data_IF_619337290114
#
_entry.id   IF_619337290114
#
_cell.length_a   1.000
_cell.length_b   1.000
_cell.length_c   1.000
_cell.angle_alpha   90.00
_cell.angle_beta   90.00
_cell.angle_gamma   90.00
#
_symmetry.space_group_name_H-M   'P 1'
#
loop_
_entity.id
_entity.type
_entity.pdbx_description
1 polymer ?
#
# COMPACT_ATOMS: atom_id res chain seq x y z
N UNK A 1 -26.65 90.97 -41.25
CA UNK A 1 -27.46 89.40 -41.62
C UNK A 1 -26.74 88.46 -41.48
N UNK A 2 -26.44 87.71 -40.65
CA UNK A 2 -25.77 87.10 -39.94
C UNK A 2 -26.21 85.51 -39.98
N UNK A 3 -26.17 84.69 -41.06
CA UNK A 3 -26.82 82.94 -40.48
C UNK A 3 -25.91 82.38 -39.88
N UNK A 4 -26.31 81.73 -38.59
CA UNK A 4 -25.92 80.78 -37.57
C UNK A 4 -26.15 79.74 -38.17
N UNK A 5 -25.12 78.69 -38.85
CA UNK A 5 -25.04 77.12 -39.08
C UNK A 5 -24.91 76.47 -37.83
N UNK A 6 -25.96 75.39 -37.89
CA UNK A 6 -26.11 74.41 -36.75
C UNK A 6 -25.64 73.09 -37.49
N UNK A 7 -24.11 72.24 -36.83
CA UNK A 7 -24.08 71.39 -37.49
C UNK A 7 -24.40 69.99 -36.44
N UNK A 8 -24.65 69.19 -37.22
CA UNK A 8 -25.13 67.67 -36.00
C UNK A 8 -24.03 66.91 -35.54
N UNK A 9 -24.53 67.22 -34.15
CA UNK A 9 -23.63 66.55 -33.00
C UNK A 9 -23.74 64.81 -33.07
N UNK A 10 -22.53 63.99 -33.77
CA UNK A 10 -22.84 62.59 -33.64
C UNK A 10 -22.38 62.02 -32.43
N UNK A 11 -23.68 61.65 -31.46
CA UNK A 11 -23.25 61.01 -30.30
C UNK A 11 -22.34 59.95 -30.88
N UNK A 12 -21.40 59.35 -30.51
CA UNK A 12 -20.44 58.07 -30.36
C UNK A 12 -21.08 57.33 -29.10
N UNK A 13 -21.68 55.98 -29.54
CA UNK A 13 -21.95 55.23 -28.35
C UNK A 13 -20.82 54.10 -28.80
N UNK A 14 -19.73 54.35 -27.42
CA UNK A 14 -18.84 53.39 -27.00
C UNK A 14 -19.70 51.96 -26.56
N UNK A 15 -19.63 51.08 -27.23
CA UNK A 15 -20.45 49.66 -26.61
C UNK A 15 -18.75 49.15 -25.88
N UNK A 16 -18.74 48.61 -24.73
CA UNK A 16 -17.88 48.47 -23.62
C UNK A 16 -18.34 46.92 -23.46
N UNK A 17 -17.71 46.09 -24.34
CA UNK A 17 -17.75 44.85 -24.43
C UNK A 17 -17.00 44.20 -23.05
N UNK A 18 -17.70 44.05 -21.99
CA UNK A 18 -17.13 43.04 -20.96
C UNK A 18 -16.41 42.01 -21.47
N UNK A 19 -15.62 41.77 -21.83
CA UNK A 19 -14.93 39.78 -22.05
C UNK A 19 -14.98 39.35 -20.65
N UNK A 20 -15.60 38.41 -20.21
CA UNK A 20 -15.46 37.72 -18.91
C UNK A 20 -14.42 36.85 -19.31
N UNK A 21 -13.33 37.11 -18.84
CA UNK A 21 -12.38 35.91 -18.59
C UNK A 21 -12.85 34.90 -17.35
N UNK A 22 -12.73 33.86 -18.63
CA UNK A 22 -13.58 32.71 -17.26
C UNK A 22 -11.96 32.37 -17.27
N UNK A 23 -11.61 32.44 -16.35
CA UNK A 23 -10.25 31.52 -15.21
C UNK A 23 -10.26 30.31 -15.93
N UNK A 24 -10.16 29.71 -16.59
CA UNK A 24 -9.92 28.01 -16.43
C UNK A 24 -9.51 27.60 -15.38
N UNK A 25 -10.03 26.98 -13.99
CA UNK A 25 -8.97 26.19 -13.14
C UNK A 25 -7.81 25.18 -14.20
N UNK A 26 -6.83 25.46 -13.47
CA UNK A 26 -5.67 24.97 -14.02
C UNK A 26 -6.06 23.34 -14.23
N UNK A 27 -5.75 22.41 -14.65
CA UNK A 27 -6.31 20.82 -14.36
C UNK A 27 -4.84 20.49 -13.74
N UNK A 28 -5.53 19.52 -12.65
CA UNK A 28 -4.08 19.33 -11.17
C UNK A 28 -3.79 18.31 -12.45
N UNK A 29 -2.49 18.21 -12.07
CA UNK A 29 -1.40 16.84 -12.64
C UNK A 29 -1.65 15.91 -11.60
N UNK A 30 -2.11 15.78 -10.73
CA UNK A 30 -2.89 14.90 -9.44
C UNK A 30 -3.87 14.47 -9.26
N UNK A 31 -3.92 13.06 -8.70
CA UNK A 31 -5.14 12.63 -8.55
C UNK A 31 -5.95 13.41 -7.17
N UNK A 32 -7.50 13.63 -7.30
CA UNK A 32 -7.77 14.97 -6.69
C UNK A 32 -8.99 14.27 -5.73
N UNK A 33 -9.72 14.99 -4.60
CA UNK A 33 -10.66 14.45 -4.51
C UNK A 33 -11.94 15.73 -4.31
N UNK A 34 -13.31 14.85 -5.18
CA UNK A 34 -14.52 15.66 -5.01
C UNK A 34 -15.78 15.09 -3.88
N UNK A 35 -15.64 15.60 -2.97
CA UNK A 35 -16.97 14.32 -2.09
C UNK A 35 -16.16 13.27 -1.71
N UNK A 36 -16.84 12.26 -1.80
CA UNK A 36 -16.94 11.07 -2.00
C UNK A 36 -15.75 10.26 -2.77
N UNK A 37 -15.77 11.08 -3.77
CA UNK A 37 -14.74 10.08 -5.00
C UNK A 37 -13.55 10.55 -5.29
N UNK A 38 -12.47 10.06 -5.61
CA UNK A 38 -11.33 9.96 -6.44
C UNK A 38 -11.76 10.77 -7.66
N UNK A 39 -10.66 11.70 -8.64
CA UNK A 39 -10.72 12.16 -9.41
C UNK A 39 -9.61 12.94 -10.13
N UNK A 40 -9.49 12.04 -11.06
CA UNK A 40 -8.20 11.64 -12.11
C UNK A 40 -7.71 13.11 -13.06
N UNK A 41 -6.54 13.27 -13.02
CA UNK A 41 -5.79 14.38 -13.38
C UNK A 41 -7.06 15.17 -14.82
N UNK A 42 -7.22 14.41 -15.45
CA UNK A 42 -8.56 14.64 -16.57
C UNK A 42 -10.03 15.32 -15.94
N UNK A 43 -10.32 15.21 -14.60
CA UNK A 43 -11.55 15.43 -13.95
C UNK A 43 -12.48 14.64 -13.89
N UNK A 44 -12.23 13.79 -14.44
CA UNK A 44 -13.33 12.72 -14.10
C UNK A 44 -13.11 11.50 -13.02
N UNK A 45 -14.10 10.95 -12.56
CA UNK A 45 -14.31 9.68 -11.68
C UNK A 45 -13.17 9.12 -12.06
N UNK A 46 -12.27 8.46 -10.49
CA UNK A 46 -11.12 7.65 -10.63
C UNK A 46 -11.37 6.45 -9.95
N UNK A 47 -12.29 5.32 -10.24
CA UNK A 47 -12.49 4.73 -9.43
C UNK A 47 -11.45 3.43 -8.90
N UNK A 48 -10.81 3.46 -8.21
CA UNK A 48 -9.65 2.84 -7.80
C UNK A 48 -9.87 1.36 -8.18
N UNK A 49 -9.00 0.76 -9.10
CA UNK A 49 -9.19 -0.93 -8.97
C UNK A 49 -7.82 -1.46 -8.92
N UNK A 50 -7.43 -2.24 -7.66
CA UNK A 50 -5.60 -2.39 -7.40
C UNK A 50 -5.41 -3.48 -6.82
N UNK A 51 -4.37 -3.73 -7.06
CA UNK A 51 -3.37 -5.03 -6.12
C UNK A 51 -2.79 -4.74 -5.64
N UNK A 52 -2.78 -5.28 -4.34
CA UNK A 52 -1.18 -5.23 -3.95
C UNK A 52 0.11 -5.58 -3.82
N UNK A 53 0.44 -5.09 -3.83
CA UNK A 53 2.47 -5.94 -4.30
C UNK A 53 2.98 -6.86 -2.94
N UNK A 54 2.63 -7.25 -2.41
CA UNK A 54 2.40 -8.30 -1.21
C UNK A 54 3.70 -8.77 -1.05
N UNK A 55 4.36 -9.21 0.52
CA UNK A 55 5.44 -10.28 0.16
C UNK A 55 7.02 -9.43 -0.65
N UNK A 56 6.87 -8.45 -0.86
CA UNK A 56 7.78 -8.20 -1.78
C UNK A 56 8.59 -7.23 -0.82
N UNK A 57 8.61 -6.08 -0.48
CA UNK A 57 9.20 -5.16 0.11
C UNK A 57 8.77 -5.60 2.18
N UNK A 58 7.95 -6.09 2.50
CA UNK A 58 7.57 -6.58 3.91
C UNK A 58 7.42 -8.33 3.79
N UNK A 59 7.97 -9.35 3.86
CA UNK A 59 8.02 -10.78 3.62
C UNK A 59 7.44 -10.73 5.09
N UNK A 60 6.12 -12.10 4.45
CA UNK A 60 5.33 -13.02 5.23
C UNK A 60 5.29 -14.38 5.39
N UNK A 61 5.68 -14.88 6.80
CA UNK A 61 6.00 -16.28 6.44
C UNK A 61 4.67 -17.21 5.89
N UNK A 62 3.71 -16.69 5.72
CA UNK A 62 2.45 -17.94 5.29
C UNK A 62 2.74 -17.54 3.85
N UNK A 63 3.24 -16.69 3.41
CA UNK A 63 3.21 -16.72 1.69
C UNK A 63 4.65 -17.17 1.34
N UNK A 64 5.46 -17.57 2.46
CA UNK A 64 6.46 -18.77 2.16
C UNK A 64 5.81 -20.20 2.52
N UNK A 65 5.01 -20.04 2.82
CA UNK A 65 4.63 -21.67 3.70
C UNK A 65 5.10 -21.72 5.32
N UNK A 66 5.57 -20.84 5.75
CA UNK A 66 6.56 -21.10 7.47
C UNK A 66 5.37 -21.01 7.85
N UNK A 67 4.98 -21.43 9.47
CA UNK A 67 3.90 -21.53 10.30
C UNK A 67 5.03 -20.63 11.14
N UNK A 68 6.19 -20.83 11.70
CA UNK A 68 6.51 -19.85 13.02
C UNK A 68 7.57 -19.32 12.50
N UNK A 69 8.08 -19.58 11.02
CA UNK A 69 8.70 -17.75 11.09
C UNK A 69 7.99 -17.04 10.27
N UNK A 70 7.12 -16.30 11.08
CA UNK A 70 5.98 -15.54 10.38
C UNK A 70 5.89 -14.07 10.42
N UNK A 71 7.20 -13.64 10.59
CA UNK A 71 7.45 -12.12 10.69
C UNK A 71 8.54 -11.93 10.10
N UNK A 72 8.73 -10.51 9.37
CA UNK A 72 10.43 -10.27 8.73
C UNK A 72 11.32 -10.73 8.99
N UNK A 73 11.23 -10.31 10.63
CA UNK A 73 12.91 -10.55 11.73
C UNK A 73 12.86 -11.70 11.87
N UNK A 74 11.91 -12.38 12.27
CA UNK A 74 12.02 -14.43 12.06
C UNK A 74 12.67 -14.92 10.55
N UNK A 75 12.11 -14.10 9.55
CA UNK A 75 12.39 -14.73 8.05
C UNK A 75 13.66 -14.95 7.58
N UNK A 76 14.16 -13.13 7.97
CA UNK A 76 15.34 -12.73 7.26
C UNK A 76 16.72 -13.55 8.72
N UNK A 77 16.19 -14.08 10.02
CA UNK A 77 16.97 -14.93 11.34
C UNK A 77 16.70 -16.00 10.22
N UNK A 78 15.76 -16.63 10.39
CA UNK A 78 15.81 -17.87 9.43
C UNK A 78 16.95 -18.24 8.11
N UNK A 79 16.83 -17.30 7.14
CA UNK A 79 17.62 -17.14 6.09
C UNK A 79 19.30 -17.26 6.35
N UNK A 80 19.49 -16.44 7.77
CA UNK A 80 20.96 -16.18 8.30
C UNK A 80 21.00 -17.35 8.83
N UNK A 81 20.33 -18.17 9.51
CA UNK A 81 20.55 -19.36 10.34
C UNK A 81 20.95 -20.64 9.35
N UNK A 82 20.42 -20.39 7.91
CA UNK A 82 20.86 -21.44 6.99
C UNK A 82 21.74 -21.03 5.99
N UNK A 83 22.35 -19.90 5.54
CA UNK A 83 23.35 -19.31 4.90
C UNK A 83 24.49 -18.46 5.52
N UNK A 84 24.29 -18.17 6.34
CA UNK A 84 24.95 -16.86 7.03
C UNK A 84 24.71 -15.67 6.59
N UNK A 85 24.91 -14.68 7.28
CA UNK A 85 24.17 -13.44 6.92
C UNK A 85 24.84 -13.02 5.42
N UNK A 86 25.86 -12.90 5.25
CA UNK A 86 26.55 -12.26 3.82
C UNK A 86 25.64 -13.15 2.47
N UNK A 87 25.62 -14.39 2.85
CA UNK A 87 24.78 -15.08 1.94
C UNK A 87 23.44 -14.51 1.55
N UNK A 88 22.87 -14.35 3.28
CA UNK A 88 21.23 -14.12 3.78
C UNK A 88 21.56 -12.73 2.69
N UNK A 89 22.16 -11.54 3.67
CA UNK A 89 21.77 -10.50 2.08
C UNK A 89 21.97 -10.59 1.23
N UNK A 90 22.81 -11.26 -0.22
CA UNK A 90 22.75 -11.25 -1.02
C UNK A 90 21.60 -12.26 -1.74
N UNK A 91 20.93 -13.21 -1.02
CA UNK A 91 19.35 -13.71 -1.17
C UNK A 91 18.65 -12.22 -1.23
N UNK A 92 18.52 -11.73 -0.10
CA UNK A 92 17.40 -10.67 -0.03
C UNK A 92 17.59 -9.64 -1.02
N UNK A 93 18.70 -9.44 -1.81
CA UNK A 93 18.53 -8.47 -2.48
C UNK A 93 18.55 -8.81 -4.24
N UNK A 94 18.72 -10.04 -4.28
CA UNK A 94 18.36 -10.83 -5.67
C UNK A 94 17.02 -10.82 -5.24
N UNK A 95 15.90 -11.42 -4.12
CA UNK A 95 14.72 -11.11 -3.94
C UNK A 95 14.01 -10.55 -4.52
N UNK A 96 14.60 -9.44 -3.77
CA UNK A 96 13.33 -7.90 -3.96
C UNK A 96 13.72 -7.44 -5.47
N UNK A 97 14.74 -7.43 -6.00
CA UNK A 97 15.04 -7.25 -7.75
C UNK A 97 14.48 -8.26 -8.26
N UNK A 98 13.93 -9.27 -8.03
CA UNK A 98 13.47 -10.09 -8.94
C UNK A 98 12.07 -10.64 -8.95
N UNK A 99 11.53 -10.07 -7.66
CA UNK A 99 10.04 -10.70 -6.90
C UNK A 99 8.88 -9.63 -7.64
N UNK A 100 9.19 -8.32 -8.06
CA UNK A 100 8.21 -7.43 -8.41
C UNK A 100 9.50 -6.99 -9.61
N UNK A 101 8.60 -6.92 -11.15
CA UNK A 101 9.64 -6.61 -11.83
C UNK A 101 8.80 -5.61 -12.82
N UNK A 102 9.28 -4.90 -13.94
CA UNK A 102 8.72 -4.54 -14.98
C UNK A 102 7.74 -5.01 -16.03
N UNK A 103 7.56 -6.25 -15.67
CA UNK A 103 6.76 -7.44 -16.40
C UNK A 103 5.77 -7.61 -15.68
N UNK A 104 5.90 -7.76 -14.40
CA UNK A 104 5.09 -8.02 -13.50
C UNK A 104 4.22 -6.50 -13.87
N UNK A 105 4.93 -5.36 -13.49
CA UNK A 105 3.33 -4.13 -13.31
C UNK A 105 2.72 -3.95 -15.13
N UNK A 106 3.83 -4.19 -15.91
CA UNK A 106 2.71 -4.59 -17.17
C UNK A 106 1.92 -5.59 -17.79
N UNK A 107 1.93 -6.64 -16.67
CA UNK A 107 0.89 -7.94 -16.50
C UNK A 107 -0.41 -7.38 -15.82
N UNK A 108 0.10 -6.27 -14.72
CA UNK A 108 -1.27 -5.84 -13.48
C UNK A 108 -1.75 -4.85 -14.65
N UNK A 109 -1.08 -3.73 -15.24
CA UNK A 109 -1.73 -2.70 -15.86
C UNK A 109 -2.41 -3.49 -17.54
N UNK A 110 -1.87 -4.86 -18.30
CA UNK A 110 -2.79 -4.99 -19.36
C UNK A 110 -4.07 -6.30 -18.86
N UNK A 111 -4.00 -6.20 -17.63
CA UNK A 111 -5.20 -7.46 -16.22
C UNK A 111 -6.57 -5.97 -16.83
N UNK A 112 -6.11 -4.91 -16.59
CA UNK A 112 -7.02 -3.47 -16.64
C UNK A 112 -7.28 -3.09 -15.10
N UNK A 113 -6.31 -3.30 -13.86
CA UNK A 113 -5.89 -2.67 -13.26
C UNK A 113 -5.86 -1.04 -13.14
N UNK A 114 -5.92 -0.49 -12.68
CA UNK A 114 -5.71 1.19 -12.81
C UNK A 114 -4.65 1.51 -11.21
N UNK A 115 -3.80 0.66 -10.15
CA UNK A 115 -3.68 1.09 -9.75
C UNK A 115 -2.89 -0.11 -8.54
N UNK A 116 -1.67 0.04 -7.95
CA UNK A 116 -0.45 -0.57 -7.05
C UNK A 116 -0.72 -0.12 -5.82
N UNK A 117 -0.76 -1.09 -4.58
CA UNK A 117 -0.63 -0.52 -3.37
C UNK A 117 0.79 -1.28 -3.24
N UNK A 118 1.71 -0.45 -2.33
CA UNK A 118 3.27 -1.09 -2.41
C UNK A 118 3.34 -1.28 -0.67
N UNK A 119 3.28 -2.24 0.12
CA UNK A 119 3.53 -2.38 1.47
C UNK A 119 4.72 -2.29 1.49
N UNK A 120 5.22 -1.79 2.26
CA UNK A 120 7.01 -1.68 2.91
C UNK A 120 7.21 -1.49 3.97
N UNK A 121 8.20 -1.90 4.90
CA UNK A 121 8.97 -2.31 5.73
C UNK A 121 9.64 -1.08 5.94
N UNK A 122 9.36 -0.18 7.31
CA UNK A 122 10.00 0.93 8.08
C UNK A 122 11.56 0.72 7.60
N UNK A 123 12.47 -0.46 8.08
CA UNK A 123 13.38 -1.11 8.21
C UNK A 123 14.53 -1.01 6.58
N UNK A 124 13.61 -0.77 5.50
CA UNK A 124 13.93 -0.45 4.12
C UNK A 124 14.77 0.71 4.14
N UNK A 125 14.34 2.05 4.96
CA UNK A 125 14.34 3.24 5.24
C UNK A 125 15.35 3.50 5.65
N UNK A 126 15.88 2.71 6.89
CA UNK A 126 16.69 3.54 7.54
C UNK A 126 18.24 2.45 7.20
N UNK A 127 19.00 3.11 7.79
CA UNK A 127 20.55 2.84 8.01
C UNK A 127 20.64 1.31 8.88
N UNK A 128 21.59 0.06 8.30
CA UNK A 128 21.76 -0.79 8.88
C UNK A 128 22.74 -0.14 10.35
N UNK A 129 22.24 -0.65 11.65
CA UNK A 129 23.13 0.02 12.95
C UNK A 129 22.72 1.48 12.91
N UNK A 130 22.39 2.17 12.44
CA UNK A 130 22.25 3.73 12.46
C UNK A 130 20.36 3.89 12.35
N UNK A 131 19.82 3.26 13.02
CA UNK A 131 17.85 3.60 12.92
C UNK A 131 17.69 4.91 12.56
N UNK A 132 18.11 5.57 13.30
CA UNK A 132 18.10 7.14 13.17
C UNK A 132 18.27 7.84 11.18
N UNK A 133 19.28 7.48 10.76
CA UNK A 133 19.99 7.84 9.60
C UNK A 133 18.84 7.23 8.57
N UNK A 134 18.09 7.56 7.68
CA UNK A 134 17.35 7.82 6.57
C UNK A 134 18.19 7.56 5.48
N UNK A 135 18.83 6.76 5.10
CA UNK A 135 19.16 5.94 3.73
C UNK A 135 19.49 4.58 3.07
N UNK A 136 18.21 3.96 3.57
CA UNK A 136 18.12 2.32 3.59
C UNK A 136 17.83 2.34 1.93
N UNK A 137 18.22 0.95 1.19
CA UNK A 137 17.51 1.18 -0.04
C UNK A 137 16.34 0.77 -0.59
N UNK A 138 15.30 1.04 0.09
CA UNK A 138 14.01 1.32 0.05
C UNK A 138 13.76 2.57 -0.89
N UNK A 139 14.13 3.98 -0.55
CA UNK A 139 13.83 5.00 -1.85
C UNK A 139 14.44 4.39 -3.31
N UNK A 140 15.51 3.49 -3.12
CA UNK A 140 15.64 3.17 -4.56
C UNK A 140 14.49 2.24 -5.32
N UNK A 141 14.03 1.20 -4.23
CA UNK A 141 12.91 0.18 -4.62
C UNK A 141 11.54 1.16 -5.02
N UNK A 142 11.12 2.20 -4.35
CA UNK A 142 10.32 2.99 -4.63
C UNK A 142 10.40 3.50 -5.71
N UNK A 143 11.20 4.37 -5.83
CA UNK A 143 11.79 5.14 -7.20
C UNK A 143 11.54 3.83 -8.67
N UNK A 144 12.18 2.73 -8.26
CA UNK A 144 11.86 1.72 -9.56
C UNK A 144 9.99 1.51 -10.01
N UNK A 145 9.74 1.14 -8.46
CA UNK A 145 8.03 0.92 -8.48
C UNK A 145 7.33 2.24 -9.59
N UNK A 146 7.78 3.15 -8.89
CA UNK A 146 7.23 4.59 -9.62
C UNK A 146 7.19 4.53 -10.75
N UNK A 147 8.52 4.33 -11.52
CA UNK A 147 9.18 4.53 -12.53
C UNK A 147 8.19 3.52 -13.63
N UNK A 148 8.58 2.26 -13.51
CA UNK A 148 7.24 1.30 -14.04
C UNK A 148 6.45 1.39 -14.12
N UNK A 149 5.75 1.94 -13.08
CA UNK A 149 4.03 2.34 -13.04
C UNK A 149 3.77 3.57 -13.80
N UNK A 150 4.90 4.70 -13.47
CA UNK A 150 4.32 6.03 -14.63
C UNK A 150 4.59 5.43 -16.43
N UNK A 151 5.78 4.49 -16.84
CA UNK A 151 5.67 3.76 -17.71
C UNK A 151 4.71 3.08 -18.42
N UNK A 152 3.79 2.33 -17.73
CA UNK A 152 2.86 1.57 -17.98
C UNK A 152 1.74 2.12 -17.70
N UNK A 153 1.14 3.61 -17.27
CA UNK A 153 -0.04 4.41 -16.71
C UNK A 153 -0.65 4.03 -15.58
N UNK A 154 0.40 3.21 -14.78
CA UNK A 154 -0.73 2.57 -13.72
C UNK A 154 -0.44 3.60 -12.34
N UNK A 155 -1.42 3.87 -11.33
CA UNK A 155 -0.91 4.89 -9.83
C UNK A 155 -0.67 4.07 -9.02
N UNK A 156 0.08 4.33 -8.27
CA UNK A 156 0.51 3.75 -6.78
C UNK A 156 0.43 4.69 -5.52
N UNK A 157 0.05 3.55 -4.68
CA UNK A 157 -0.03 4.39 -3.26
C UNK A 157 0.87 3.34 -2.29
N UNK A 158 1.50 4.16 -1.42
CA UNK A 158 2.91 3.31 -0.72
C UNK A 158 1.86 3.39 0.76
N UNK A 159 2.18 2.03 1.12
CA UNK A 159 1.65 1.42 2.62
C UNK A 159 2.54 1.34 3.12
N UNK A 160 2.95 2.02 4.84
CA UNK A 160 4.06 1.74 5.62
C UNK A 160 3.36 0.67 6.33
N UNK A 161 3.56 -1.08 5.75
CA UNK A 161 2.73 -1.71 6.05
C UNK A 161 3.59 -2.42 7.38
N UNK A 162 4.88 -2.20 8.34
CA UNK A 162 5.56 -2.14 8.95
C UNK A 162 6.55 -1.07 9.53
N UNK A 163 6.34 -0.38 10.69
CA UNK A 163 6.56 1.15 10.86
C UNK A 163 7.34 0.36 12.44
N UNK A 164 8.04 1.65 12.96
CA UNK A 164 9.31 1.43 13.83
C UNK A 164 8.26 1.57 15.18
N UNK A 165 8.54 0.29 15.96
CA UNK A 165 7.74 0.02 17.36
C UNK A 165 7.01 -1.49 16.74
N UNK A 166 6.38 -1.42 15.65
CA UNK A 166 5.21 -2.15 15.25
C UNK A 166 3.89 -1.05 15.43
N UNK A 167 2.83 -1.23 14.75
CA UNK A 167 1.67 -0.69 14.63
C UNK A 167 0.49 -1.40 14.92
N UNK A 168 0.53 -2.96 14.43
CA UNK A 168 -0.50 -3.83 14.84
C UNK A 168 -0.46 -4.54 16.30
N UNK A 169 0.87 -5.34 16.58
CA UNK A 169 1.24 -5.73 17.52
C UNK A 169 1.35 -7.34 17.28
N UNK A 170 1.16 -7.30 15.51
CA UNK A 170 1.33 -8.85 15.36
C UNK A 170 2.45 -8.86 14.31
N UNK A 171 2.49 -10.73 13.66
CA UNK A 171 4.05 -11.02 12.51
C UNK A 171 3.91 -9.68 11.66
N UNK A 172 2.41 -9.19 10.88
CA UNK A 172 2.64 -8.46 10.13
C UNK A 172 3.69 -7.25 9.90
N UNK A 173 3.69 -6.38 10.87
CA UNK A 173 4.51 -5.44 11.47
C UNK A 173 5.89 -5.50 11.80
N UNK A 174 6.42 -6.67 11.89
CA UNK A 174 7.32 -7.29 12.61
C UNK A 174 7.59 -6.72 13.85
N UNK A 175 6.64 -6.51 14.87
CA UNK A 175 6.82 -6.26 16.15
C UNK A 175 7.16 -7.07 17.08
N UNK A 176 7.19 -6.77 18.25
CA UNK A 176 7.96 -7.98 20.01
C UNK A 176 6.19 -8.30 20.68
N UNK A 177 4.81 -8.56 19.89
CA UNK A 177 3.84 -9.14 20.28
C UNK A 177 3.36 -7.82 20.49
N UNK A 178 3.25 -6.88 20.33
CA UNK A 178 3.04 -5.48 21.22
C UNK A 178 3.08 -4.53 20.40
N UNK A 179 2.21 -3.30 20.22
CA UNK A 179 2.25 -2.25 19.26
C UNK A 179 2.83 -1.34 20.04
N UNK A 180 4.26 -1.20 19.89
CA UNK A 180 5.10 -0.28 20.82
C UNK A 180 4.88 1.17 20.00
N UNK A 181 4.37 1.45 18.85
CA UNK A 181 4.55 2.69 17.76
C UNK A 181 3.87 3.59 18.80
N UNK A 182 2.64 2.78 19.23
CA UNK A 182 1.62 3.87 20.65
C UNK A 182 2.49 4.36 21.88
N UNK A 183 3.31 3.83 22.37
CA UNK A 183 3.66 4.21 23.33
C UNK A 183 5.36 4.65 23.35
N UNK A 184 5.95 4.76 22.61
CA UNK A 184 7.50 5.34 22.35
C UNK A 184 7.37 6.28 21.33
N UNK A 185 7.83 7.22 21.97
CA UNK A 185 8.04 9.18 21.14
C UNK A 185 9.20 8.78 19.97
N UNK A 186 10.10 7.70 20.43
CA UNK A 186 11.30 7.65 19.30
C UNK A 186 10.48 6.96 17.88
N UNK A 187 9.90 5.97 18.18
CA UNK A 187 9.03 5.23 17.19
C UNK A 187 8.28 6.03 16.71
N UNK A 188 7.88 6.99 17.44
CA UNK A 188 6.76 7.89 16.55
C UNK A 188 7.23 8.93 15.95
N UNK A 189 8.49 9.40 16.42
CA UNK A 189 9.35 10.38 15.58
C UNK A 189 9.99 10.24 14.55
N UNK A 190 10.33 9.02 14.44
CA UNK A 190 10.69 8.27 13.43
C UNK A 190 9.88 7.55 12.33
N UNK A 191 8.65 7.28 12.69
CA UNK A 191 7.51 7.08 11.66
C UNK A 191 7.29 8.35 10.97
N UNK A 192 6.90 9.89 11.88
CA UNK A 192 7.15 11.28 11.02
C UNK A 192 8.13 11.09 10.57
N UNK A 193 9.63 11.22 10.16
CA UNK A 193 10.67 11.41 9.77
C UNK A 193 10.68 10.53 8.64
N UNK A 194 10.50 9.54 8.53
CA UNK A 194 10.27 8.60 7.33
C UNK A 194 8.99 9.04 6.16
N UNK A 195 8.12 9.44 6.64
CA UNK A 195 7.03 9.81 6.07
C UNK A 195 7.12 11.24 5.49
N UNK A 196 7.63 12.11 6.11
CA UNK A 196 7.93 13.53 5.58
C UNK A 196 9.42 13.66 4.57
N UNK A 197 9.66 12.22 4.77
CA UNK A 197 10.76 12.20 3.56
C UNK A 197 10.71 11.48 2.43
N UNK A 198 9.87 10.80 2.55
CA UNK A 198 9.26 10.04 1.52
C UNK A 198 8.25 11.02 0.11
N UNK A 199 7.17 11.99 1.39
CA UNK A 199 6.61 13.11 1.07
C UNK A 199 7.39 14.01 0.15
N UNK A 200 8.65 14.22 0.35
CA UNK A 200 9.16 15.26 -0.23
C UNK A 200 10.24 15.04 -1.31
N UNK A 201 10.20 13.65 -1.44
CA UNK A 201 10.84 12.96 -2.87
C UNK A 201 9.97 12.64 -3.80
N UNK A 202 8.38 12.93 -3.40
CA UNK A 202 7.55 12.28 -4.15
C UNK A 202 6.39 13.79 -4.43
N UNK A 203 6.65 14.77 -3.95
CA UNK A 203 6.10 15.78 -3.74
C UNK A 203 5.50 16.41 -5.29
N UNK A 204 6.24 15.99 -6.17
CA UNK A 204 5.82 16.52 -7.90
C UNK A 204 5.49 15.30 -8.78
N UNK A 205 5.58 14.02 -8.24
CA UNK A 205 5.34 13.25 -8.74
C UNK A 205 3.79 12.17 -8.97
N UNK A 206 3.39 13.18 -10.31
CA UNK A 206 1.53 12.45 -10.06
C UNK A 206 1.04 10.79 -10.31
N UNK A 207 2.27 10.20 -10.50
CA UNK A 207 1.91 8.75 -10.61
C UNK A 207 1.60 8.09 -8.92
N UNK A 208 2.33 8.75 -8.26
CA UNK A 208 1.70 8.60 -6.94
C UNK A 208 0.39 9.29 -6.52
N UNK A 209 -0.85 8.51 -6.09
CA UNK A 209 -1.51 9.04 -5.65
C UNK A 209 -1.57 9.53 -4.28
N UNK A 210 -0.89 8.70 -2.81
CA UNK A 210 -0.90 8.96 -2.15
C UNK A 210 -0.57 7.77 -1.37
N UNK A 211 -0.41 8.67 0.31
CA UNK A 211 0.36 7.59 2.02
C UNK A 211 -0.94 7.51 2.72
N UNK A 212 -0.86 5.74 2.34
CA UNK A 212 -1.48 5.02 3.42
C UNK A 212 -0.47 4.62 4.60
N UNK A 213 -0.95 5.18 5.80
CA UNK A 213 -0.14 5.64 6.45
C UNK A 213 0.65 4.48 7.49
N UNK A 214 -0.71 4.21 8.00
CA UNK A 214 0.08 2.71 8.44
C UNK A 214 -1.05 1.72 8.75
N UNK A 215 -0.45 0.55 7.61
CA UNK A 215 -1.30 -0.74 7.88
C UNK A 215 -2.03 -1.22 8.79
N UNK A 216 -2.95 -1.78 9.63
CA UNK A 216 -3.44 -2.62 10.11
C UNK A 216 -3.29 -2.37 11.48
N UNK A 217 -3.69 -0.96 11.95
CA UNK A 217 -2.91 -1.00 13.30
C UNK A 217 -4.03 -1.24 14.29
N UNK A 218 -3.01 -1.39 15.76
CA UNK A 218 -3.92 -1.83 17.01
C UNK A 218 -4.89 -3.27 16.57
N UNK A 219 -4.27 -4.55 16.62
CA UNK A 219 -4.86 -5.69 16.79
C UNK A 219 -6.09 -5.91 17.52
N UNK A 220 -7.41 -6.39 17.18
CA UNK A 220 -8.15 -6.11 18.12
C UNK A 220 -8.16 -6.98 19.69
N UNK A 221 -7.16 -7.72 19.66
CA UNK A 221 -6.90 -8.33 21.61
C UNK A 221 -6.46 -7.62 21.96
N UNK A 222 -6.16 -6.05 21.66
CA UNK A 222 -5.65 -4.94 22.72
C UNK A 222 -6.58 -4.20 23.11
N UNK A 223 -7.98 -4.19 22.88
CA UNK A 223 -8.99 -3.70 22.78
C UNK A 223 -9.27 -2.98 24.51
N UNK A 224 -8.53 -3.64 25.63
CA UNK A 224 -8.25 -2.96 26.79
C UNK A 224 -7.08 -1.78 27.47
N UNK A 225 -6.09 -1.56 26.23
CA UNK A 225 -5.11 -1.17 26.35
C UNK A 225 -5.06 0.14 25.66
N UNK A 226 -6.14 1.34 25.59
CA UNK A 226 -6.69 1.98 25.50
C UNK A 226 -5.60 2.81 24.47
N UNK A 227 -5.53 1.47 23.34
CA UNK A 227 -4.48 2.42 22.65
C UNK A 227 -4.69 3.36 21.48
N UNK A 228 -6.21 2.73 21.11
CA UNK A 228 -7.18 3.41 19.60
C UNK A 228 -7.39 4.78 20.09
N UNK A 229 -7.58 5.60 21.10
CA UNK A 229 -7.35 7.31 21.49
C UNK A 229 -5.74 7.25 21.13
N UNK A 230 -4.65 7.08 20.71
CA UNK A 230 -3.63 7.59 20.30
C UNK A 230 -3.16 7.60 18.79
N UNK A 231 -4.30 6.93 17.87
CA UNK A 231 -4.22 6.64 16.64
C UNK A 231 -4.14 7.75 15.87
N UNK A 232 -5.68 8.48 16.26
CA UNK A 232 -5.54 9.87 15.50
C UNK A 232 -4.67 10.89 15.94
N UNK A 233 -4.29 11.26 17.14
CA UNK A 233 -3.29 12.32 17.56
C UNK A 233 -1.56 11.69 16.92
N UNK A 234 -1.62 10.56 16.45
CA UNK A 234 -0.12 10.05 15.63
C UNK A 234 -0.44 10.74 14.13
N UNK A 235 -1.47 10.41 13.25
CA UNK A 235 -1.46 10.52 12.29
C UNK A 235 -1.71 12.17 11.83
N UNK A 236 -2.60 12.94 13.10
CA UNK A 236 -2.33 13.95 12.71
C UNK A 236 -0.99 15.01 12.33
N UNK A 237 -0.03 14.23 13.82
CA UNK A 237 1.36 14.47 13.52
C UNK A 237 2.00 14.35 12.03
N UNK A 238 1.99 12.89 11.97
CA UNK A 238 2.56 12.72 10.04
C UNK A 238 1.91 13.29 9.70
N UNK A 239 0.45 13.69 9.39
CA UNK A 239 0.00 14.91 7.70
C UNK A 239 -0.06 15.36 8.54
N UNK A 240 0.43 16.38 9.38
CA UNK A 240 1.30 17.87 9.52
C UNK A 240 2.81 17.89 8.94
N UNK A 241 3.42 17.07 8.89
CA UNK A 241 4.77 16.81 8.87
C UNK A 241 5.13 16.82 7.18
N UNK A 242 3.74 15.87 6.53
CA UNK A 242 3.86 15.68 5.21
C UNK A 242 3.31 16.79 4.31
N UNK A 243 2.48 17.66 4.90
CA UNK A 243 1.89 19.28 4.62
C UNK A 243 2.90 19.95 4.69
N UNK A 244 3.84 19.92 5.01
CA UNK A 244 5.21 20.81 5.17
C UNK A 244 5.80 20.53 3.77
N UNK A 245 5.35 19.55 3.46
CA UNK A 245 6.53 19.33 2.22
C UNK A 245 5.92 19.10 0.77
N UNK A 246 4.44 18.62 0.96
CA UNK A 246 3.92 17.87 0.08
C UNK A 246 2.54 18.53 0.16
N UNK A 247 1.66 19.54 -0.21
CA UNK A 247 0.55 19.90 -0.48
C UNK A 247 -0.71 18.96 -1.57
N UNK A 248 -0.18 17.83 -2.38
CA UNK A 248 -0.76 17.76 -3.39
C UNK A 248 -1.26 16.47 -3.09
N UNK A 249 -0.76 15.66 -2.73
CA UNK A 249 -0.83 13.98 -2.19
C UNK A 249 -1.90 13.42 -1.25
N UNK A 250 -2.61 12.87 -1.72
CA UNK A 250 -3.73 11.97 -0.70
C UNK A 250 -3.15 11.18 0.68
N UNK A 251 -3.92 11.45 1.24
CA UNK A 251 -3.21 10.98 2.52
C UNK A 251 -4.66 9.63 3.55
N UNK A 252 -4.12 8.54 3.39
CA UNK A 252 -5.19 7.29 3.53
C UNK A 252 -4.93 7.21 4.76
N UNK A 253 -6.06 7.15 5.90
CA UNK A 253 -6.27 6.93 7.33
C UNK A 253 -6.85 5.50 7.44
N UNK A 254 -6.09 4.45 8.14
CA UNK A 254 -7.30 3.12 8.68
C UNK A 254 -7.32 3.18 9.62
N UNK A 255 -8.33 2.73 10.06
CA UNK A 255 -9.24 2.74 11.42
C UNK A 255 -8.31 1.54 12.48
N UNK A 256 -8.60 1.66 13.61
CA UNK A 256 -7.72 0.39 14.48
C UNK A 256 -8.55 -0.94 13.94
N UNK A 257 -8.15 -2.08 14.80
CA UNK A 257 -8.55 -3.39 15.00
C UNK A 257 -8.67 -3.46 13.44
N UNK A 258 -7.41 -3.89 13.36
CA UNK A 258 -7.00 -4.50 11.95
C UNK A 258 -7.82 -3.70 10.52
N UNK A 259 -7.51 -2.07 10.72
CA UNK A 259 -8.55 -1.24 9.62
C UNK A 259 -9.76 -1.60 9.72
N UNK A 260 -10.74 -1.91 10.48
CA UNK A 260 -12.10 -1.98 10.55
C UNK A 260 -12.72 -1.46 11.33
N UNK A 261 -12.17 -0.42 12.80
CA UNK A 261 -12.85 0.02 13.51
C UNK A 261 -12.59 1.98 13.07
N UNK A 262 -14.09 1.87 12.53
CA UNK A 262 -14.11 3.72 12.22
C UNK A 262 -14.25 4.76 13.37
N UNK A 263 -14.74 3.95 14.48
CA UNK A 263 -15.24 5.12 15.91
C UNK A 263 -13.74 5.53 16.34
N UNK A 264 -13.00 5.42 15.94
CA UNK A 264 -11.35 6.42 16.42
C UNK A 264 -11.41 7.27 15.40
N UNK A 265 -12.15 7.62 14.41
CA UNK A 265 -11.98 9.22 13.71
C UNK A 265 -13.03 9.79 13.98
N UNK A 266 -12.47 11.46 14.58
CA UNK A 266 -13.49 12.72 14.55
C UNK A 266 -13.57 13.00 12.94
N UNK A 267 -14.08 14.35 13.24
CA UNK A 267 -14.17 15.05 11.85
C UNK A 267 -12.64 15.17 10.93
N UNK A 268 -12.74 14.80 9.69
CA UNK A 268 -11.97 14.97 8.80
C UNK A 268 -10.91 16.41 9.41
N UNK A 269 -9.61 16.27 9.21
CA UNK A 269 -9.13 17.50 9.54
C UNK A 269 -7.95 17.91 9.10
N UNK A 270 -7.72 17.25 7.61
CA UNK A 270 -7.16 17.79 6.26
C UNK A 270 -8.03 17.65 4.95
N UNK A 271 -8.03 18.44 4.46
CA UNK A 271 -8.99 18.91 2.97
C UNK A 271 -8.79 17.50 1.69
N UNK A 272 -7.47 16.60 2.11
CA UNK A 272 -7.29 15.83 1.62
C UNK A 272 -6.60 13.92 2.01
N UNK A 273 -7.78 13.91 2.75
CA UNK A 273 -7.97 12.50 3.52
C UNK A 273 -8.98 11.53 2.62
N UNK A 274 -8.51 10.45 2.61
CA UNK A 274 -9.30 9.15 2.09
C UNK A 274 -9.41 8.69 3.36
N UNK A 275 -9.99 7.45 3.68
CA UNK A 275 -10.09 6.30 5.00
C UNK A 275 -10.03 4.97 4.26
N UNK A 276 -9.25 4.16 4.46
CA UNK A 276 -9.50 2.85 4.21
C UNK A 276 -9.66 1.83 5.62
N UNK A 277 -10.07 1.12 4.90
CA UNK A 277 -10.78 -0.14 5.63
C UNK A 277 -10.31 -1.80 4.71
N UNK A 278 -10.16 -2.92 5.50
CA UNK A 278 -9.67 -4.18 5.31
C UNK A 278 -10.86 -4.84 6.10
N UNK A 279 -10.95 -6.13 5.35
CA UNK A 279 -12.22 -6.63 5.48
C UNK A 279 -11.92 -8.19 4.97
N UNK A 280 -11.65 -9.53 5.53
CA UNK A 280 -11.36 -10.98 4.92
C UNK A 280 -13.13 -11.69 5.80
N UNK A 281 -12.64 -13.00 5.16
CA UNK A 281 -13.47 -14.02 5.49
C UNK A 281 -15.11 -13.60 6.21
N UNK A 282 -15.83 -12.45 6.32
CA UNK A 282 -16.99 -12.11 6.60
C UNK A 282 -18.11 -12.82 5.59
N UNK A 283 -19.40 -13.11 5.52
CA UNK A 283 -20.20 -12.98 4.79
C UNK A 283 -20.26 -11.07 4.05
N UNK A 284 -20.64 -12.35 2.89
CA UNK A 284 -20.82 -10.59 1.87
C UNK A 284 -22.05 -10.12 1.67
N UNK A 285 -22.50 -8.82 2.19
CA UNK A 285 -23.58 -8.60 2.46
C UNK A 285 -23.64 -7.12 2.66
N UNK A 286 -24.27 -6.00 2.36
CA UNK A 286 -24.51 -4.49 3.03
C UNK A 286 -23.64 -3.99 4.39
N UNK A 287 -24.33 -5.09 5.27
CA UNK A 287 -23.90 -4.87 6.48
C UNK A 287 -22.40 -5.01 7.10
N UNK A 288 -21.69 -5.85 5.93
CA UNK A 288 -20.49 -5.72 6.63
C UNK A 288 -19.42 -4.26 6.01
N UNK A 289 -20.12 -3.63 5.11
CA UNK A 289 -19.33 -2.46 4.84
C UNK A 289 -20.36 -1.24 5.20
N UNK A 290 -21.04 -1.70 5.99
CA UNK A 290 -22.33 -0.24 5.74
C UNK A 290 -21.67 0.89 6.91
N UNK A 291 -21.27 0.50 8.09
CA UNK A 291 -20.08 1.50 8.80
C UNK A 291 -19.31 2.32 7.88
N UNK A 292 -19.09 2.22 6.85
CA UNK A 292 -17.56 2.85 5.97
C UNK A 292 -18.21 3.44 4.58
N UNK A 293 -19.71 3.30 5.00
CA UNK A 293 -20.80 3.71 3.52
C UNK A 293 -21.30 5.14 4.72
N UNK A 294 -21.66 4.53 5.93
CA UNK A 294 -22.21 5.77 6.67
C UNK A 294 -21.27 6.58 7.13
N UNK A 295 -20.11 6.00 7.56
CA UNK A 295 -18.63 7.11 7.79
C UNK A 295 -18.77 8.62 6.33
N UNK A 296 -18.44 7.60 5.23
CA UNK A 296 -18.32 8.70 3.78
C UNK A 296 -19.61 9.86 3.43
N UNK A 297 -20.57 9.07 4.06
CA UNK A 297 -22.01 9.58 3.89
C UNK A 297 -22.05 11.04 4.62
N UNK A 298 -21.28 10.58 6.00
CA UNK A 298 -21.69 11.46 7.17
C UNK A 298 -20.46 12.72 6.91
N UNK A 299 -19.50 12.32 6.96
CA UNK A 299 -18.22 13.61 6.51
C UNK A 299 -17.87 14.12 5.22
N UNK A 300 -18.25 13.32 4.24
CA UNK A 300 -18.56 13.14 2.72
C UNK A 300 -16.87 13.60 1.98
N UNK A 301 -16.94 12.37 2.60
CA UNK A 301 -15.25 11.79 2.07
C UNK A 301 -14.78 10.47 1.64
N UNK A 302 -13.89 10.74 0.71
CA UNK A 302 -13.78 8.99 0.26
C UNK A 302 -13.14 7.84 1.47
N UNK A 303 -13.96 6.71 1.21
CA UNK A 303 -13.60 5.41 1.47
C UNK A 303 -12.99 4.48 0.67
N UNK A 304 -12.23 3.59 0.63
CA UNK A 304 -11.74 2.53 -0.06
C UNK A 304 -11.15 1.55 0.64
N UNK A 305 -11.31 0.22 0.08
CA UNK A 305 -11.22 -0.74 0.53
C UNK A 305 -10.16 -0.70 0.37
N UNK A 306 -8.69 -0.68 1.04
CA UNK A 306 -7.20 -1.00 0.57
C UNK A 306 -6.57 -2.41 0.56
N UNK A 307 -7.46 -3.39 1.10
CA UNK A 307 -7.25 -5.06 1.42
C UNK A 307 -8.19 -5.92 1.46
N UNK A 308 -7.77 -6.81 0.65
CA UNK A 308 -9.21 -7.89 1.22
C UNK A 308 -8.54 -9.05 0.05
N UNK A 309 -8.87 -10.52 0.25
CA UNK A 309 -8.83 -11.24 -0.35
C UNK A 309 -8.72 -12.91 0.28
N UNK A 310 -7.56 -13.71 0.26
CA UNK A 310 -7.40 -15.18 0.71
C UNK A 310 -8.54 -15.93 0.55
N UNK A 311 -9.64 -15.56 -0.34
CA UNK A 311 -10.75 -16.56 -0.27
C UNK A 311 -10.81 -16.91 -1.59
N UNK A 312 -12.21 -17.89 -1.70
CA UNK A 312 -12.89 -18.30 -2.82
C UNK A 312 -13.10 -17.09 -4.22
N UNK A 313 -12.57 -17.42 -5.62
CA UNK A 313 -13.00 -16.34 -6.88
C UNK A 313 -14.32 -16.18 -6.69
N UNK A 314 -15.17 -16.77 -6.28
CA UNK A 314 -16.58 -16.39 -6.29
C UNK A 314 -16.98 -15.74 -4.94
N UNK A 315 -16.29 -15.70 -3.92
CA UNK A 315 -16.30 -14.73 -2.81
C UNK A 315 -15.50 -13.72 -3.15
N UNK A 316 -14.60 -13.28 -3.56
CA UNK A 316 -13.83 -12.25 -4.30
C UNK A 316 -14.55 -11.54 -4.79
N UNK A 317 -15.31 -12.22 -6.27
CA UNK A 317 -16.19 -11.66 -7.13
C UNK A 317 -17.28 -10.92 -6.51
N UNK A 318 -18.03 -11.82 -5.58
CA UNK A 318 -19.49 -11.12 -4.96
C UNK A 318 -18.95 -10.08 -4.38
N UNK A 319 -17.69 -9.86 -3.09
CA UNK A 319 -16.94 -8.79 -2.62
C UNK A 319 -16.97 -7.65 -3.31
N UNK A 320 -15.80 -7.80 -4.49
CA UNK A 320 -16.18 -6.57 -5.56
C UNK A 320 -16.98 -6.51 -6.29
N UNK A 321 -17.63 -6.86 -6.27
CA UNK A 321 -19.74 -6.32 -7.04
C UNK A 321 -20.00 -5.60 -6.08
N UNK A 322 -20.24 -5.88 -4.35
CA UNK A 322 -20.61 -5.32 -3.40
C UNK A 322 -19.89 -3.67 -3.53
N UNK A 323 -19.01 -3.70 -3.40
CA UNK A 323 -18.12 -2.54 -3.33
C UNK A 323 -18.36 -1.87 -4.37
N UNK A 324 -18.09 -2.22 -5.63
CA UNK A 324 -18.39 -1.69 -6.66
C UNK A 324 -20.29 -0.50 -7.20
N UNK A 325 -20.96 -1.55 -6.08
CA UNK A 325 -22.55 -1.25 -6.37
C UNK A 325 -22.45 -0.09 -5.42
N UNK A 326 -21.26 0.09 -4.24
CA UNK A 326 -21.37 1.13 -2.81
C UNK A 326 -20.57 1.97 -3.72
N UNK A 327 -19.92 2.12 -4.64
CA UNK A 327 -18.83 3.08 -5.43
C UNK A 327 -17.85 3.07 -4.75
N UNK A 328 -17.47 2.31 -4.24
CA UNK A 328 -16.23 1.62 -3.25
C UNK A 328 -14.97 1.07 -3.59
N UNK A 329 -13.65 2.24 -4.30
CA UNK A 329 -12.82 1.42 -5.18
C UNK A 329 -12.23 0.49 -4.07
N UNK A 330 -11.14 -0.11 -4.71
CA UNK A 330 -10.62 -1.44 -4.08
C UNK A 330 -9.01 -2.23 -4.42
N UNK A 331 -8.31 -2.81 -3.51
CA UNK A 331 -7.00 -2.78 -3.92
C UNK A 331 -7.02 -4.60 -3.13
N UNK A 332 -6.90 -5.76 -3.94
CA UNK A 332 -7.22 -6.90 -3.60
C UNK A 332 -5.78 -7.17 -3.01
N UNK A 333 -5.58 -8.34 -2.15
CA UNK A 333 -4.38 -9.21 -1.36
C UNK A 333 -4.56 -10.62 -1.86
N UNK A 334 -2.98 -10.84 -2.03
CA UNK A 334 -1.74 -10.28 -3.02
C UNK A 334 -1.62 -10.43 -4.64
N UNK A 335 -0.99 -9.68 -4.72
CA UNK A 335 -0.86 -9.91 -6.86
C UNK A 335 -0.09 -11.18 -6.93
N UNK A 336 1.50 -11.99 -5.93
CA UNK A 336 1.75 -12.96 -6.23
C UNK A 336 2.12 -13.35 -4.66
N UNK A 337 1.99 -14.68 -5.17
CA UNK A 337 2.49 -16.15 -3.67
C UNK A 337 2.52 -17.20 -4.07
N UNK A 338 3.57 -18.01 -2.95
CA UNK A 338 3.95 -18.94 -3.48
C UNK A 338 2.69 -20.31 -3.06
N UNK A 339 2.80 -21.29 -4.30
CA UNK A 339 2.04 -22.31 -4.61
C UNK A 339 0.40 -22.09 -3.92
N UNK A 340 -0.51 -20.97 -4.63
CA UNK A 340 -1.36 -20.19 -4.28
C UNK A 340 -2.42 -20.07 -5.47
N UNK A 341 -3.87 -20.28 -5.11
CA UNK A 341 -4.91 -19.79 -6.17
C UNK A 341 -5.41 -18.62 -5.79
N UNK A 342 -5.44 -18.06 -4.33
CA UNK A 342 -5.98 -16.91 -3.92
C UNK A 342 -4.99 -15.54 -4.43
N UNK A 343 -4.27 -15.38 -5.54
CA UNK A 343 -3.67 -14.08 -6.34
C UNK A 343 -3.52 -14.07 -7.59
N UNK A 344 -3.50 -13.13 -7.84
CA UNK A 344 -3.04 -12.76 -9.44
C UNK A 344 -2.08 -13.51 -10.20
N UNK A 345 -0.79 -14.32 -9.75
CA UNK A 345 0.10 -14.57 -10.14
C UNK A 345 0.71 -16.08 -8.67
N UNK A 346 0.57 -16.97 -9.41
CA UNK A 346 1.54 -18.28 -8.34
C UNK A 346 2.81 -18.47 -8.67
N UNK A 347 3.66 -18.51 -7.56
CA UNK A 347 4.65 -19.04 -7.90
C UNK A 347 5.04 -20.69 -7.46
N UNK A 348 5.53 -21.04 -8.83
CA UNK A 348 5.54 -22.93 -8.30
C UNK A 348 6.73 -23.11 -7.12
N UNK A 349 5.78 -23.84 -6.36
CA UNK A 349 7.19 -24.53 -5.38
C UNK A 349 8.05 -25.73 -6.32
N UNK A 350 9.36 -25.63 -5.63
CA UNK A 350 10.26 -26.71 -5.47
C UNK A 350 9.92 -27.42 -5.01
N UNK A 351 10.28 -28.97 -5.00
CA UNK A 351 10.52 -30.12 -3.72
C UNK A 351 11.40 -29.45 -2.87
N UNK A 352 12.50 -28.97 -3.02
CA UNK A 352 13.82 -28.76 -2.02
C UNK A 352 13.43 -27.70 -1.58
N UNK A 353 12.26 -26.40 -1.92
CA UNK A 353 12.06 -25.85 -0.47
C UNK A 353 10.91 -26.42 0.23
N UNK A 354 10.51 -27.78 0.84
CA UNK A 354 10.18 -28.36 1.54
C UNK A 354 11.50 -28.50 2.81
N UNK A 355 12.41 -28.52 2.54
CA UNK A 355 13.26 -28.66 3.11
C UNK A 355 13.10 -27.29 4.46
N UNK A 356 13.51 -25.99 3.47
CA UNK A 356 13.54 -25.09 4.42
C UNK A 356 12.20 -24.56 4.62
N UNK A 357 11.06 -25.21 4.42
CA UNK A 357 9.65 -25.23 4.97
C UNK A 357 10.08 -26.05 6.30
N UNK A 358 10.60 -27.29 6.21
CA UNK A 358 10.72 -27.93 7.28
C UNK A 358 11.74 -27.65 8.57
N UNK A 359 12.39 -27.01 8.08
CA UNK A 359 13.54 -26.41 9.21
C UNK A 359 13.01 -24.98 9.88
N UNK A 360 11.95 -23.93 9.18
CA UNK A 360 11.27 -23.02 9.33
C UNK A 360 10.61 -23.42 10.78
N UNK A 361 9.72 -24.53 10.54
CA UNK A 361 8.66 -25.20 11.45
C UNK A 361 9.21 -26.46 13.13
N UNK A 362 10.25 -26.35 12.38
CA UNK A 362 11.15 -26.83 13.42
C UNK A 362 11.54 -25.89 14.93
N UNK A 363 12.07 -26.19 15.99
CA UNK A 363 12.47 -24.97 17.29
C UNK A 363 13.60 -25.03 16.82
N UNK A 364 14.19 -23.18 16.79
CA UNK A 364 15.45 -22.74 16.15
C UNK A 364 15.76 -21.73 17.40
N UNK A 365 15.49 -22.03 18.51
CA UNK A 365 15.56 -20.95 19.69
C UNK A 365 17.31 -21.33 19.69
N UNK A 366 18.20 -22.49 20.33
CA UNK A 366 18.95 -22.45 20.67
C UNK A 366 20.10 -22.86 19.44
N UNK A 367 21.31 -22.52 19.48
CA UNK A 367 22.49 -23.34 19.14
C UNK A 367 22.17 -24.72 18.50
N UNK A 368 22.36 -25.58 19.82
CA UNK A 368 21.95 -26.30 19.51
C UNK A 368 20.74 -27.33 18.21
N UNK A 369 19.13 -26.64 18.80
CA UNK A 369 18.52 -26.69 17.62
C UNK A 369 18.61 -26.31 16.19
N UNK A 370 19.06 -25.21 15.94
CA UNK A 370 19.99 -24.94 14.82
C UNK A 370 20.85 -25.93 13.83
N UNK A 371 22.15 -26.54 14.87
CA UNK A 371 22.86 -27.59 14.55
C UNK A 371 22.25 -28.19 13.90
N UNK A 372 21.40 -29.43 14.88
CA UNK A 372 20.35 -30.52 14.57
C UNK A 372 19.51 -30.75 13.56
N UNK A 373 18.82 -29.11 13.26
CA UNK A 373 17.57 -29.09 12.31
C UNK A 373 17.99 -29.12 11.15
N UNK A 374 19.15 -27.90 11.07
CA UNK A 374 19.51 -27.47 9.87
C UNK A 374 19.83 -28.29 8.44
N UNK A 375 18.97 -28.61 6.96
CA UNK A 375 18.95 -29.38 6.21
C UNK A 375 20.59 -29.17 5.74
N UNK A 376 21.68 -30.44 4.69
CA UNK A 376 22.62 -30.12 4.21
C UNK A 376 22.71 -29.14 3.11
N UNK A 377 23.87 -28.26 3.64
CA UNK A 377 24.30 -26.84 2.71
C UNK A 377 23.79 -27.09 1.65
N UNK A 378 23.95 -28.09 0.45
CA UNK A 378 23.68 -27.84 -1.08
C UNK A 378 22.28 -28.21 -1.41
N UNK A 379 21.81 -28.60 -0.35
CA UNK A 379 20.31 -28.70 -0.51
C UNK A 379 19.85 -27.04 -0.39
N UNK A 380 20.31 -26.63 0.56
CA UNK A 380 19.55 -24.98 0.86
C UNK A 380 20.13 -24.26 -0.16
N UNK A 381 21.31 -23.89 -0.70
CA UNK A 381 21.67 -23.28 -1.88
C UNK A 381 20.82 -23.63 -3.07
N UNK A 382 20.74 -25.05 -3.76
CA UNK A 382 19.55 -25.43 -4.10
C UNK A 382 18.10 -24.25 -4.34
N UNK A 383 17.87 -25.21 -3.27
CA UNK A 383 16.02 -24.02 -2.73
C UNK A 383 16.04 -23.02 -2.97
N UNK A 384 17.30 -22.29 -2.35
CA UNK A 384 17.05 -21.15 -2.17
C UNK A 384 17.82 -20.51 -3.42
N UNK A 385 18.26 -20.69 -4.73
CA UNK A 385 18.51 -20.53 -5.82
C UNK A 385 17.36 -20.90 -7.14
N UNK A 386 16.49 -22.17 -6.41
CA UNK A 386 15.42 -22.46 -7.36
C UNK A 386 14.65 -21.60 -6.92
N UNK A 387 13.55 -21.15 -5.99
CA UNK A 387 12.94 -20.05 -5.47
C UNK A 387 13.63 -18.45 -5.95
N UNK A 388 14.33 -18.15 -6.25
CA UNK A 388 14.88 -16.84 -6.56
C UNK A 388 14.29 -16.63 -8.65
N UNK A 389 14.74 -17.80 -8.82
CA UNK A 389 14.31 -18.32 -10.53
C UNK A 389 13.03 -18.30 -10.41
N UNK A 390 11.58 -19.18 -9.72
CA UNK A 390 10.68 -19.55 -9.67
C UNK A 390 9.60 -18.03 -9.61
N UNK A 391 10.92 -17.08 -8.61
CA UNK A 391 9.66 -15.74 -8.28
C UNK A 391 10.38 -14.93 -9.87
N UNK A 392 10.53 -15.03 -10.17
CA UNK A 392 10.51 -14.19 -11.52
C UNK A 392 9.40 -14.88 -12.86
N UNK A 393 8.55 -13.55 -12.90
CA UNK A 393 7.37 -13.74 -13.97
C UNK A 393 7.06 -14.56 -14.77
N UNK A 394 8.36 -14.63 -15.65
CA UNK A 394 8.13 -15.74 -16.34
C UNK A 394 8.08 -17.10 -16.64
N UNK A 395 8.41 -17.46 -15.19
CA UNK A 395 8.09 -18.94 -14.60
C UNK A 395 7.02 -18.77 -13.62
N UNK A 396 6.15 -18.23 -13.55
CA UNK A 396 5.12 -18.35 -12.66
C UNK A 396 3.87 -18.37 -13.27
N UNK A 397 2.79 -18.84 -12.86
CA UNK A 397 1.28 -19.65 -13.50
C UNK A 397 0.63 -18.38 -12.87
N UNK A 398 0.18 -17.67 -14.13
CA UNK A 398 -1.42 -17.03 -14.06
C UNK A 398 -2.67 -17.68 -13.52
N UNK A 399 -3.08 -17.43 -12.21
CA UNK A 399 -4.69 -17.64 -11.80
C UNK A 399 -6.00 -16.75 -13.03
N UNK A 400 -6.23 -17.67 -13.73
CA UNK A 400 -7.12 -16.89 -14.69
C UNK A 400 -8.87 -16.91 -14.00
N UNK A 401 -8.82 -17.85 -12.61
CA UNK A 401 -10.13 -17.50 -11.97
C UNK A 401 -10.20 -16.42 -10.83
N UNK A 402 -9.27 -15.95 -10.41
CA UNK A 402 -8.80 -14.68 -9.52
C UNK A 402 -8.75 -13.97 -10.75
N UNK A 403 -8.15 -13.79 -11.71
CA UNK A 403 -8.58 -12.51 -12.59
C UNK A 403 -10.12 -12.27 -12.98
N UNK A 404 -11.12 -13.88 -13.09
CA UNK A 404 -11.87 -13.11 -13.59
C UNK A 404 -12.73 -12.67 -12.29
N UNK A 405 -12.98 -13.17 -11.16
CA UNK A 405 -13.47 -12.64 -9.85
C UNK A 405 -13.07 -11.07 -9.71
N UNK A 406 -12.34 -10.92 -10.18
CA UNK A 406 -11.42 -8.74 -9.95
C UNK A 406 -12.31 -8.58 -11.16
N UNK A 407 -13.01 -9.07 -12.31
CA UNK A 407 -13.40 -8.67 -13.10
C UNK A 407 -12.51 -8.32 -14.59
N UNK A 408 -11.11 -8.60 -14.49
CA UNK A 408 -10.19 -8.51 -15.47
C UNK A 408 -10.13 -9.76 -16.31
N UNK A 409 -9.95 -9.03 -17.14
CA UNK A 409 -9.13 -10.53 -18.48
C UNK A 409 -7.39 -10.28 -18.60
N UNK A 410 -7.09 -11.64 -19.37
CA UNK A 410 -6.22 -12.29 -19.84
C UNK A 410 -5.23 -11.13 -20.17
#
# INVERSE_FOLDING_TARGET
MIRRNRGPLFLSLALITLATCTVGKAQSKFVTLRGKQFISPNGKPLPLKGINLGNWLLPEGYMFKFKTANSPRLIHTLINQLVGEEEGKRFWKEYRDNYITIDDIRFIRNSGLNSVRVPFNYRLFVSEGEPQTLDGPGYELLDRVVGWCKQEGLFVIFDMHGAPGGQTGDNIDDSWGYPFLFESSESQDLTVKIWRKLAARYAREPTVIGYDLLNEPIAHYFEGENLESKLEPLYRRIVAAIREVDPNHIVFLGGARWNTNFKVFGAPFDKKLAYTFHKYWMDVNQSAIQEYVDFSNKHNVPVWMGESGENTDEWISSFRTLLESNNIGWCFWPYKKLDAKSCMVSINRSVDWDAIVGFADHPRTTFEEVRKNRPPKEKVRKALRDYLEAIRFRNCRINEGYLGALGMKK
#
